data_IF_413407445580
#
_entry.id   IF_413407445580
#
_cell.length_a   1.000
_cell.length_b   1.000
_cell.length_c   1.000
_cell.angle_alpha   90.00
_cell.angle_beta   90.00
_cell.angle_gamma   90.00
#
_symmetry.space_group_name_H-M   'P 1'
#
loop_
_entity.id
_entity.type
_entity.pdbx_description
1 polymer ?
#
# COMPACT_ATOMS: atom_id res chain seq x y z
N UNK A 1 0.93 -20.45 -39.71
CA UNK A 1 0.63 -21.97 -39.67
C UNK A 1 0.44 -22.31 -38.51
N UNK A 2 -1.05 -23.03 -38.27
CA UNK A 2 -1.54 -23.37 -37.23
C UNK A 2 -0.57 -25.01 -36.82
N UNK A 3 0.10 -24.44 -35.78
CA UNK A 3 0.85 -25.91 -35.24
C UNK A 3 -0.54 -26.86 -34.54
N UNK A 4 -0.63 -28.22 -35.08
CA UNK A 4 -0.99 -28.91 -34.27
C UNK A 4 -0.76 -29.64 -33.32
N UNK A 5 -1.57 -29.19 -32.54
CA UNK A 5 -1.32 -29.36 -30.67
C UNK A 5 -0.70 -30.83 -30.70
N UNK A 6 0.58 -30.57 -29.80
CA UNK A 6 1.36 -32.29 -29.87
C UNK A 6 0.31 -33.17 -29.09
N UNK A 7 0.49 -34.26 -29.77
CA UNK A 7 -0.35 -35.46 -29.22
C UNK A 7 -0.07 -35.41 -27.80
N UNK A 8 1.05 -35.61 -26.97
CA UNK A 8 1.40 -35.78 -25.74
C UNK A 8 0.71 -34.57 -24.96
N UNK A 9 0.39 -33.28 -25.16
CA UNK A 9 -0.43 -32.14 -24.42
C UNK A 9 -1.65 -32.83 -24.99
N UNK A 10 -2.08 -32.71 -25.69
CA UNK A 10 -4.21 -33.34 -26.27
C UNK A 10 -4.26 -34.51 -25.20
N UNK A 11 -3.23 -35.25 -25.21
CA UNK A 11 -3.52 -37.00 -24.07
C UNK A 11 -3.53 -36.52 -23.13
N UNK A 12 -2.75 -35.30 -22.55
CA UNK A 12 -2.92 -34.76 -21.37
C UNK A 12 -3.77 -34.20 -20.75
N UNK A 13 -4.47 -32.95 -21.38
CA UNK A 13 -5.89 -32.13 -21.24
C UNK A 13 -7.03 -33.17 -21.34
N UNK A 14 -6.86 -34.26 -22.03
CA UNK A 14 -7.98 -35.79 -22.18
C UNK A 14 -8.11 -36.54 -20.75
N UNK A 15 -6.95 -36.62 -20.37
CA UNK A 15 -6.94 -37.52 -19.17
C UNK A 15 -7.30 -36.47 -18.07
N UNK A 16 -6.61 -35.19 -17.83
CA UNK A 16 -7.56 -34.21 -17.03
C UNK A 16 -9.40 -34.20 -16.42
N UNK A 17 -9.59 -34.08 -18.22
CA UNK A 17 -10.46 -33.63 -18.26
C UNK A 17 -11.87 -34.93 -18.15
N UNK A 18 -11.50 -36.03 -18.29
CA UNK A 18 -11.50 -37.53 -17.45
C UNK A 18 -11.61 -37.47 -16.52
N UNK A 19 -10.42 -37.08 -15.94
CA UNK A 19 -10.41 -37.60 -14.32
C UNK A 19 -11.55 -36.52 -13.45
N UNK A 20 -11.50 -35.30 -13.91
CA UNK A 20 -12.13 -34.54 -12.99
C UNK A 20 -13.83 -34.46 -12.88
N UNK A 21 -13.91 -34.98 -14.31
CA UNK A 21 -15.51 -34.72 -15.09
C UNK A 21 -15.83 -36.16 -15.39
N UNK A 22 -15.64 -37.67 -13.93
CA UNK A 22 -16.01 -38.69 -14.56
C UNK A 22 -17.26 -38.95 -15.54
N UNK A 23 -17.50 -39.41 -16.43
CA UNK A 23 -19.18 -39.96 -16.74
C UNK A 23 -19.83 -38.94 -17.41
N UNK A 24 -19.23 -37.58 -17.25
CA UNK A 24 -19.68 -36.13 -18.19
C UNK A 24 -19.09 -36.39 -19.19
N UNK A 25 -19.81 -36.33 -20.54
CA UNK A 25 -19.18 -36.17 -21.51
C UNK A 25 -19.35 -34.69 -21.80
N UNK A 26 -20.44 -34.29 -21.50
CA UNK A 26 -20.27 -32.64 -22.17
C UNK A 26 -19.64 -31.79 -21.13
N UNK A 27 -19.43 -31.65 -20.16
CA UNK A 27 -17.90 -31.43 -19.02
C UNK A 27 -16.96 -31.64 -19.78
N UNK A 28 -16.83 -33.21 -20.25
CA UNK A 28 -15.14 -33.31 -20.76
C UNK A 28 -14.86 -32.52 -22.09
N UNK A 29 -15.62 -32.58 -22.77
CA UNK A 29 -15.52 -31.50 -24.25
C UNK A 29 -15.63 -30.11 -23.99
N UNK A 30 -16.28 -29.60 -23.13
CA UNK A 30 -15.91 -28.39 -23.01
C UNK A 30 -14.48 -27.82 -22.09
N UNK A 31 -14.33 -28.87 -21.26
CA UNK A 31 -12.80 -28.73 -20.83
C UNK A 31 -11.44 -28.70 -21.88
N UNK A 32 -12.01 -29.63 -22.65
CA UNK A 32 -10.74 -30.18 -23.62
C UNK A 32 -10.71 -29.31 -24.73
N UNK A 33 -12.00 -28.41 -24.76
CA UNK A 33 -11.88 -26.96 -25.65
C UNK A 33 -11.51 -26.08 -25.13
N UNK A 34 -11.64 -26.19 -23.99
CA UNK A 34 -11.32 -24.58 -23.44
C UNK A 34 -9.45 -24.02 -23.32
N UNK A 35 -9.04 -25.81 -22.69
CA UNK A 35 -7.70 -26.23 -22.35
C UNK A 35 -7.14 -26.15 -24.19
N UNK A 36 -7.42 -26.51 -24.62
CA UNK A 36 -6.93 -26.33 -26.10
C UNK A 36 -6.79 -25.14 -26.97
N UNK A 37 -7.95 -24.33 -26.23
CA UNK A 37 -7.50 -22.48 -26.94
C UNK A 37 -6.48 -22.02 -26.26
N UNK A 38 -6.64 -22.24 -24.56
CA UNK A 38 -6.06 -21.79 -23.79
C UNK A 38 -4.30 -21.87 -24.70
N UNK A 39 -3.97 -23.16 -24.77
CA UNK A 39 -2.57 -23.55 -25.02
C UNK A 39 -2.72 -23.26 -26.82
N UNK A 40 -3.69 -22.94 -27.55
CA UNK A 40 -2.75 -22.27 -28.74
C UNK A 40 -2.83 -20.73 -28.58
N UNK A 41 -3.87 -19.89 -28.01
CA UNK A 41 -3.23 -18.60 -27.42
C UNK A 41 -2.03 -18.60 -26.97
N UNK A 42 -1.58 -19.19 -25.78
CA UNK A 42 -0.23 -19.31 -25.25
C UNK A 42 0.80 -19.18 -26.25
N UNK A 43 0.59 -20.33 -27.05
CA UNK A 43 1.63 -20.13 -28.70
C UNK A 43 1.68 -18.92 -29.77
N UNK A 44 0.64 -18.61 -29.45
CA UNK A 44 0.16 -17.28 -30.23
C UNK A 44 0.71 -16.02 -29.94
N UNK A 45 0.73 -16.05 -28.35
CA UNK A 45 1.31 -15.11 -27.43
C UNK A 45 2.16 -14.29 -28.27
N UNK A 46 2.27 -12.74 -28.17
CA UNK A 46 3.57 -12.14 -28.71
C UNK A 46 4.17 -11.66 -27.17
N UNK A 47 5.44 -11.89 -27.11
CA UNK A 47 6.08 -11.37 -25.87
C UNK A 47 6.51 -9.67 -26.16
N UNK A 48 6.60 -9.55 -26.91
CA UNK A 48 7.10 -7.92 -27.47
C UNK A 48 8.14 -7.80 -26.58
N UNK A 49 8.48 -7.00 -25.65
CA UNK A 49 10.45 -6.61 -25.34
C UNK A 49 9.79 -7.61 -24.01
N UNK A 50 9.53 -8.31 -23.70
CA UNK A 50 9.68 -9.18 -23.01
C UNK A 50 10.05 -10.70 -23.51
N UNK A 51 10.53 -10.99 -25.22
CA UNK A 51 11.14 -12.01 -25.69
C UNK A 51 11.85 -12.45 -25.27
N UNK A 52 13.33 -11.83 -24.92
CA UNK A 52 14.31 -12.56 -23.76
C UNK A 52 14.06 -13.02 -22.37
N UNK A 53 12.68 -12.93 -21.95
CA UNK A 53 12.62 -13.77 -20.94
C UNK A 53 11.69 -14.93 -21.25
N UNK A 54 10.97 -14.76 -22.21
CA UNK A 54 9.67 -15.83 -22.31
C UNK A 54 10.09 -17.08 -22.07
N UNK A 55 11.17 -18.11 -21.75
CA UNK A 55 11.21 -18.93 -21.23
C UNK A 55 11.02 -19.14 -19.91
N UNK A 56 11.91 -18.24 -19.41
CA UNK A 56 11.98 -18.33 -17.78
C UNK A 56 10.00 -18.06 -17.16
N UNK A 57 9.40 -16.75 -17.92
CA UNK A 57 7.64 -16.46 -17.65
C UNK A 57 7.44 -17.95 -18.12
N UNK A 58 7.43 -18.55 -18.88
CA UNK A 58 6.72 -20.04 -19.27
C UNK A 58 7.29 -21.08 -18.48
N UNK A 59 8.17 -21.16 -18.04
CA UNK A 59 8.71 -22.47 -17.15
C UNK A 59 8.01 -21.96 -15.68
N UNK A 60 8.11 -20.77 -15.04
CA UNK A 60 7.38 -20.19 -13.87
C UNK A 60 5.83 -20.41 -13.81
N UNK A 61 5.53 -20.27 -14.89
CA UNK A 61 4.03 -20.18 -15.46
C UNK A 61 3.72 -21.98 -14.81
N UNK A 62 4.30 -22.67 -15.59
CA UNK A 62 3.83 -23.76 -15.86
C UNK A 62 4.21 -24.71 -14.27
N UNK A 63 5.20 -24.39 -13.45
CA UNK A 63 5.30 -24.79 -11.77
C UNK A 63 4.34 -24.36 -11.06
N UNK A 64 3.26 -23.03 -11.15
CA UNK A 64 2.29 -22.65 -10.28
C UNK A 64 0.66 -23.38 -10.46
N UNK A 65 1.07 -23.25 -12.08
CA UNK A 65 -0.77 -23.32 -12.94
C UNK A 65 -0.59 -24.64 -13.59
N UNK A 66 -1.52 -25.63 -13.17
CA UNK A 66 -1.69 -26.69 -13.76
C UNK A 66 -2.58 -27.15 -15.11
N UNK A 67 -3.24 -26.12 -14.70
CA UNK A 67 -4.01 -26.11 -16.57
C UNK A 67 -3.87 -25.03 -17.61
N UNK A 68 -3.60 -25.63 -18.73
CA UNK A 68 -3.17 -24.19 -19.60
C UNK A 68 -4.35 -22.91 -19.49
N UNK A 69 -5.28 -22.60 -19.17
CA UNK A 69 -5.94 -21.75 -19.15
C UNK A 69 -4.97 -20.77 -18.19
N UNK A 70 -4.85 -21.31 -16.94
CA UNK A 70 -4.32 -20.50 -15.98
C UNK A 70 -3.09 -20.65 -16.30
N UNK A 71 -2.16 -21.27 -16.96
CA UNK A 71 -0.99 -20.76 -17.39
C UNK A 71 -0.44 -19.74 -18.51
N UNK A 72 -2.23 -19.54 -18.96
CA UNK A 72 -2.05 -18.51 -20.31
C UNK A 72 -2.13 -17.33 -19.78
N UNK A 73 -3.17 -17.02 -18.64
CA UNK A 73 -3.36 -16.07 -18.27
C UNK A 73 -2.25 -15.64 -17.22
N UNK A 74 -1.57 -16.25 -16.62
CA UNK A 74 -0.22 -16.39 -15.97
C UNK A 74 0.53 -15.76 -16.76
N UNK A 75 0.86 -16.14 -17.89
CA UNK A 75 2.07 -15.84 -19.14
C UNK A 75 1.63 -14.18 -19.38
N UNK A 76 0.79 -14.42 -20.07
CA UNK A 76 -0.20 -12.93 -20.41
C UNK A 76 -0.22 -12.03 -19.48
N UNK A 77 -0.26 -12.21 -17.66
CA UNK A 77 -0.27 -10.98 -16.96
C UNK A 77 1.12 -10.53 -16.95
N UNK A 78 1.98 -11.73 -17.08
CA UNK A 78 3.33 -11.13 -16.24
C UNK A 78 4.01 -10.87 -18.00
N UNK A 79 3.78 -10.83 -18.96
CA UNK A 79 4.04 -9.87 -20.34
C UNK A 79 3.27 -8.38 -20.56
N UNK A 80 2.16 -8.55 -20.12
CA UNK A 80 1.29 -7.30 -20.06
C UNK A 80 2.10 -6.44 -18.83
N UNK A 81 2.69 -6.91 -17.51
CA UNK A 81 2.82 -6.54 -16.70
C UNK A 81 4.83 -5.73 -16.80
N UNK A 82 5.13 -6.70 -17.81
CA UNK A 82 6.44 -6.38 -18.04
C UNK A 82 6.33 -5.11 -18.87
N UNK A 83 5.90 -5.12 -19.87
CA UNK A 83 5.66 -3.74 -20.99
C UNK A 83 5.01 -2.29 -20.38
N UNK A 84 4.40 -2.81 -19.27
CA UNK A 84 3.71 -1.67 -18.63
C UNK A 84 4.72 -1.38 -17.42
N UNK A 85 5.68 -1.70 -16.78
CA UNK A 85 6.53 -1.74 -15.82
C UNK A 85 7.89 -1.29 -16.86
N UNK A 86 8.08 -1.08 -17.94
CA UNK A 86 9.13 -0.92 -19.01
C UNK A 86 8.40 0.87 -19.34
N UNK A 87 7.00 0.84 -19.30
CA UNK A 87 6.62 2.04 -20.04
C UNK A 87 6.59 3.20 -18.46
N UNK A 88 6.40 2.62 -17.67
CA UNK A 88 6.05 3.59 -16.31
C UNK A 88 7.05 4.78 -16.29
N UNK A 89 6.18 6.01 -16.06
CA UNK A 89 7.38 7.01 -16.20
C UNK A 89 6.02 8.29 -15.24
N UNK A 90 5.88 8.44 -14.25
CA UNK A 90 4.97 9.07 -14.12
C UNK A 90 5.88 10.75 -14.03
N UNK A 91 5.37 11.83 -14.19
CA UNK A 91 5.67 13.02 -14.14
C UNK A 91 6.58 13.68 -12.55
N UNK A 92 5.49 13.26 -11.81
CA UNK A 92 5.71 13.91 -10.63
C UNK A 92 6.39 12.82 -9.56
N UNK A 93 7.15 11.68 -9.81
CA UNK A 93 7.84 11.21 -9.32
C UNK A 93 9.02 11.43 -9.69
N UNK A 94 10.38 11.55 -9.11
CA UNK A 94 11.88 11.59 -9.59
C UNK A 94 12.34 10.56 -10.60
N UNK A 95 12.87 10.65 -11.06
CA UNK A 95 13.10 9.39 -12.10
C UNK A 95 14.60 8.52 -11.18
N UNK A 96 15.33 9.09 -10.22
CA UNK A 96 15.94 8.13 -9.82
C UNK A 96 15.22 7.56 -8.78
N UNK A 97 14.21 8.22 -7.75
CA UNK A 97 13.22 7.37 -7.02
C UNK A 97 12.45 6.44 -7.74
N UNK A 98 12.37 6.13 -8.94
CA UNK A 98 11.52 5.74 -9.53
C UNK A 98 12.12 3.96 -9.96
N UNK A 99 13.08 4.67 -10.03
CA UNK A 99 14.52 3.35 -10.81
C UNK A 99 15.16 2.81 -9.57
N UNK A 100 14.85 3.39 -8.36
CA UNK A 100 15.42 3.09 -7.09
C UNK A 100 13.95 1.80 -6.70
N UNK A 101 12.26 2.25 -6.90
CA UNK A 101 11.63 1.51 -6.88
C UNK A 101 11.67 0.07 -7.76
N UNK A 102 12.09 0.55 -9.16
CA UNK A 102 11.99 -0.77 -10.14
C UNK A 102 13.26 -1.94 -9.87
N UNK A 103 14.44 -1.46 -8.93
CA UNK A 103 15.27 -2.22 -9.09
C UNK A 103 15.17 -2.99 -7.52
N UNK A 104 14.34 -2.53 -6.40
CA UNK A 104 14.06 -3.20 -5.28
C UNK A 104 13.14 -4.26 -5.91
N UNK A 105 12.03 -3.94 -6.42
CA UNK A 105 11.06 -4.48 -6.39
C UNK A 105 11.62 -6.03 -7.28
N UNK A 106 12.44 -5.93 -8.47
CA UNK A 106 13.22 -6.51 -9.10
C UNK A 106 14.29 -7.69 -8.61
N UNK A 107 14.34 -7.43 -7.14
CA UNK A 107 15.16 -7.97 -5.80
C UNK A 107 14.38 -8.63 -5.01
N UNK A 108 13.17 -8.32 -4.93
CA UNK A 108 12.07 -8.76 -4.03
C UNK A 108 10.90 -9.84 -4.74
N UNK A 109 10.64 -9.62 -5.96
CA UNK A 109 9.91 -10.28 -7.02
C UNK A 109 10.29 -11.41 -7.74
N UNK A 110 10.06 -12.27 -8.26
CA UNK A 110 10.81 -13.01 -9.32
C UNK A 110 9.45 -12.65 -10.43
N UNK A 111 8.10 -12.45 -10.20
CA UNK A 111 7.02 -12.10 -11.25
C UNK A 111 7.08 -10.33 -11.81
N UNK A 112 7.07 -10.17 -12.78
CA UNK A 112 6.41 -8.88 -12.89
C UNK A 112 5.61 -7.85 -12.42
N UNK A 113 4.29 -9.07 -12.15
CA UNK A 113 2.79 -8.74 -11.96
C UNK A 113 3.41 -8.07 -10.73
N UNK A 114 4.03 -8.82 -9.55
CA UNK A 114 4.34 -8.10 -8.28
C UNK A 114 5.25 -7.52 -8.53
N UNK A 115 6.42 -7.35 -9.15
CA UNK A 115 7.39 -6.05 -8.80
C UNK A 115 6.57 -5.35 -10.16
N UNK A 116 5.59 -4.80 -10.65
CA UNK A 116 4.44 -3.53 -11.01
C UNK A 116 3.99 -3.21 -9.81
N UNK A 117 3.09 -3.99 -8.99
CA UNK A 117 2.17 -4.02 -7.77
C UNK A 117 3.21 -3.08 -6.87
N UNK A 118 3.84 -3.55 -6.31
CA UNK A 118 5.05 -2.82 -5.49
C UNK A 118 5.58 -1.22 -5.51
N UNK A 119 5.91 -1.59 -7.09
CA UNK A 119 6.58 -0.03 -7.82
C UNK A 119 5.27 1.35 -7.92
N UNK A 120 4.24 0.56 -8.70
CA UNK A 120 3.00 1.26 -8.24
C UNK A 120 2.57 1.81 -7.16
N UNK A 121 2.49 0.76 -5.50
CA UNK A 121 2.65 1.08 -4.45
C UNK A 121 3.14 1.69 -4.10
N UNK A 122 4.60 2.27 -4.57
CA UNK A 122 5.65 2.53 -3.98
C UNK A 122 5.13 4.08 -4.22
N UNK A 123 4.98 4.51 -5.90
CA UNK A 123 4.67 5.82 -6.62
C UNK A 123 3.36 6.39 -5.50
N UNK A 124 2.16 5.70 -4.94
CA UNK A 124 1.45 6.20 -4.27
C UNK A 124 1.46 6.09 -2.90
N UNK A 125 2.99 5.80 -2.10
CA UNK A 125 3.51 5.85 -1.14
C UNK A 125 4.38 7.00 -1.20
N UNK A 126 4.95 7.16 -2.01
CA UNK A 126 5.39 8.38 -2.60
C UNK A 126 4.95 10.43 -2.63
N UNK A 127 3.43 9.72 -3.40
CA UNK A 127 2.31 10.94 -3.84
C UNK A 127 1.78 11.31 -2.17
N UNK A 128 1.41 10.39 -1.46
CA UNK A 128 0.87 10.19 0.05
C UNK A 128 2.03 11.07 1.09
N UNK A 129 3.29 10.85 0.93
CA UNK A 129 4.10 11.88 1.45
C UNK A 129 3.86 13.20 0.90
N UNK A 130 4.30 13.86 -0.28
CA UNK A 130 3.82 14.62 -0.26
C UNK A 130 2.76 15.14 -0.28
N UNK A 131 1.58 14.65 -0.55
CA UNK A 131 0.60 15.18 -0.31
C UNK A 131 0.21 15.33 1.12
N UNK A 132 0.94 14.71 2.14
CA UNK A 132 0.90 15.02 3.97
C UNK A 132 2.00 16.00 4.22
N UNK A 133 2.89 16.16 3.62
CA UNK A 133 3.92 17.73 3.50
C UNK A 133 3.45 18.87 3.34
N UNK A 134 2.80 18.79 1.84
CA UNK A 134 2.27 19.71 1.66
C UNK A 134 1.16 20.59 2.23
N UNK A 135 0.09 19.54 2.94
CA UNK A 135 -0.90 19.51 4.19
C UNK A 135 -0.55 20.00 5.23
N UNK A 136 0.80 19.42 6.31
CA UNK A 136 0.96 19.65 7.30
C UNK A 136 1.81 20.14 7.73
N UNK A 137 3.19 20.14 6.60
CA UNK A 137 4.01 21.29 6.93
C UNK A 137 3.73 22.55 7.34
N UNK A 138 2.84 23.53 6.46
CA UNK A 138 2.41 24.88 6.85
C UNK A 138 1.86 25.16 8.52
N UNK A 139 1.13 24.08 8.70
CA UNK A 139 0.48 24.70 10.07
C UNK A 139 1.06 23.52 10.99
N UNK A 140 2.32 22.59 10.80
CA UNK A 140 2.85 21.75 11.68
C UNK A 140 3.12 22.37 13.21
N UNK A 141 3.35 23.73 13.39
CA UNK A 141 3.79 24.27 14.28
C UNK A 141 2.70 24.43 15.64
N UNK A 142 1.43 24.63 14.89
CA UNK A 142 0.38 25.23 15.52
C UNK A 142 -0.25 23.66 15.53
N UNK A 143 -0.04 22.13 15.15
CA UNK A 143 -0.58 21.06 15.50
C UNK A 143 0.30 20.67 16.53
N UNK A 144 1.87 20.82 16.38
CA UNK A 144 2.61 20.20 17.78
C UNK A 144 1.93 20.86 19.39
N UNK A 145 1.77 22.73 18.83
CA UNK A 145 1.05 23.38 19.96
C UNK A 145 -0.06 23.33 20.56
N UNK A 146 -1.06 22.85 19.30
CA UNK A 146 -2.01 22.28 20.08
C UNK A 146 -2.25 20.51 20.78
N UNK A 147 -1.05 19.91 20.66
CA UNK A 147 -1.33 18.63 21.12
C UNK A 147 -0.84 18.71 22.48
N UNK A 148 0.22 19.99 22.52
CA UNK A 148 1.07 20.18 23.64
C UNK A 148 0.11 20.31 24.91
N UNK A 149 -1.23 21.37 24.43
CA UNK A 149 -2.30 21.66 24.62
C UNK A 149 -2.87 20.61 25.49
N UNK A 150 -3.57 19.79 24.65
CA UNK A 150 -4.21 18.79 24.79
C UNK A 150 -3.49 17.67 25.86
N UNK A 151 -2.35 17.07 25.12
CA UNK A 151 -1.53 16.48 26.34
C UNK A 151 -1.35 16.76 27.76
N UNK A 152 -1.22 17.91 28.12
CA UNK A 152 -1.08 18.76 29.12
C UNK A 152 -2.21 18.51 29.68
N UNK A 153 -3.47 18.23 29.67
CA UNK A 153 -4.68 18.27 30.00
C UNK A 153 -5.11 16.31 30.66
N UNK A 154 -4.04 15.62 30.53
CA UNK A 154 -4.06 14.22 30.81
C UNK A 154 -3.51 14.30 32.44
N UNK A 155 -4.78 13.08 33.17
CA UNK A 155 -4.83 13.21 34.33
C UNK A 155 -4.61 11.24 34.56
N UNK A 156 -3.86 11.64 35.91
CA UNK A 156 -4.03 9.90 36.90
C UNK A 156 -4.91 9.55 37.79
N UNK A 157 -5.93 8.63 37.32
CA UNK A 157 -6.27 8.26 37.96
C UNK A 157 -6.57 7.70 39.76
N UNK A 158 -5.14 7.50 39.83
CA UNK A 158 -4.98 7.05 40.97
C UNK A 158 -4.69 9.13 41.86
N UNK A 159 -4.52 9.69 41.42
CA UNK A 159 -4.36 11.20 41.53
C UNK A 159 -6.12 11.61 41.99
N UNK A 160 -6.29 12.11 42.98
CA UNK A 160 -7.82 12.68 43.40
C UNK A 160 -7.98 13.92 43.10
N UNK A 161 -8.49 13.61 41.62
CA UNK A 161 -8.45 15.14 40.70
C UNK A 161 -9.71 15.86 41.67
N UNK A 162 -10.27 15.37 41.98
CA UNK A 162 -12.06 15.97 42.19
C UNK A 162 -12.23 15.76 43.87
N UNK A 163 -12.86 16.76 44.90
CA UNK A 163 -12.85 16.68 45.59
C UNK A 163 -14.52 15.93 46.12
N UNK A 164 -14.64 15.60 47.06
CA UNK A 164 -15.78 14.88 47.32
C UNK A 164 -17.28 15.15 47.26
N UNK A 165 -17.16 16.80 47.02
CA UNK A 165 -18.23 17.60 45.86
C UNK A 165 -18.34 17.57 44.56
N UNK A 166 -17.82 16.74 43.89
CA UNK A 166 -17.43 16.71 42.56
C UNK A 166 -16.64 18.06 42.28
N UNK A 167 -15.98 18.87 42.49
CA UNK A 167 -15.24 19.91 42.18
C UNK A 167 -13.53 19.45 41.51
N UNK A 168 -13.36 20.23 40.64
CA UNK A 168 -11.86 19.79 39.86
C UNK A 168 -11.43 20.60 40.69
N UNK A 169 -10.13 19.69 41.15
CA UNK A 169 -9.02 20.14 41.77
C UNK A 169 -7.68 19.62 41.25
N UNK A 170 -7.86 18.98 39.82
CA UNK A 170 -6.14 18.79 39.11
C UNK A 170 -5.75 20.11 38.56
N UNK A 171 -5.65 21.14 39.17
CA UNK A 171 -4.42 22.12 38.83
C UNK A 171 -3.42 21.66 39.41
N UNK A 172 -2.40 21.82 38.26
CA UNK A 172 -1.00 21.31 38.89
C UNK A 172 -0.68 19.69 39.08
N UNK A 173 -1.95 18.82 39.08
CA UNK A 173 -1.34 17.72 38.84
C UNK A 173 -1.89 16.62 37.38
N UNK A 174 -2.02 17.59 36.34
CA UNK A 174 -2.03 17.17 34.93
C UNK A 174 -0.08 17.16 34.58
N UNK A 175 -0.06 15.82 33.65
CA UNK A 175 1.07 15.72 33.11
C UNK A 175 0.92 15.38 31.71
N UNK A 176 1.85 15.95 31.01
CA UNK A 176 2.06 15.27 29.26
C UNK A 176 2.25 14.04 28.70
N UNK A 177 0.80 13.50 28.43
CA UNK A 177 0.59 12.16 27.89
C UNK A 177 2.04 12.44 26.86
N UNK A 178 2.42 10.78 27.05
CA UNK A 178 3.60 10.82 25.52
C UNK A 178 2.75 9.96 24.43
N UNK A 179 2.93 10.73 23.57
CA UNK A 179 2.63 10.47 22.40
C UNK A 179 3.45 9.69 21.56
N UNK A 180 3.16 8.49 20.83
CA UNK A 180 3.77 7.14 20.06
C UNK A 180 3.84 7.92 18.85
N UNK A 181 4.75 7.82 18.09
CA UNK A 181 5.31 8.20 16.23
C UNK A 181 5.53 6.82 15.74
N UNK A 182 4.96 6.51 14.46
CA UNK A 182 5.78 5.47 13.90
C UNK A 182 7.10 6.01 12.99
N UNK A 183 7.87 5.91 12.86
CA UNK A 183 8.82 6.36 12.17
C UNK A 183 10.25 5.44 11.25
N UNK A 184 10.33 5.17 10.20
CA UNK A 184 11.19 4.06 9.31
C UNK A 184 10.08 2.81 9.63
N UNK A 185 8.79 2.27 9.99
CA UNK A 185 8.23 1.56 10.58
C UNK A 185 8.25 0.98 11.92
N UNK A 186 8.88 1.98 12.86
CA UNK A 186 9.16 1.45 14.39
C UNK A 186 8.63 2.36 15.14
N UNK A 187 7.99 2.48 16.17
CA UNK A 187 7.37 2.64 17.37
C UNK A 187 8.38 3.48 18.29
N UNK A 188 7.90 4.81 18.18
CA UNK A 188 8.52 6.18 18.99
C UNK A 188 8.02 6.65 19.94
N UNK A 189 8.22 6.43 21.38
CA UNK A 189 7.72 7.66 22.15
C UNK A 189 8.06 8.66 22.62
N UNK A 190 7.24 9.67 23.09
CA UNK A 190 8.10 11.34 22.72
C UNK A 190 7.19 11.79 23.82
N UNK A 191 7.40 12.29 24.98
CA UNK A 191 6.81 13.55 25.72
C UNK A 191 7.04 14.77 25.53
N UNK A 192 8.09 15.19 24.50
CA UNK A 192 8.64 17.03 24.59
C UNK A 192 9.18 17.03 23.46
N UNK A 193 10.02 16.62 22.57
CA UNK A 193 10.23 17.15 21.31
C UNK A 193 10.36 16.67 20.14
N UNK A 194 9.52 17.03 19.13
CA UNK A 194 9.35 16.68 18.07
C UNK A 194 9.90 17.65 16.69
N UNK A 195 10.81 18.21 17.26
CA UNK A 195 11.34 19.48 16.10
C UNK A 195 11.83 18.81 14.54
N UNK A 196 12.93 17.57 15.41
CA UNK A 196 13.02 16.23 14.29
C UNK A 196 12.02 15.45 13.29
N UNK A 197 11.07 15.62 13.68
CA UNK A 197 9.75 15.08 13.31
C UNK A 197 9.82 15.36 11.64
N UNK A 198 9.53 14.47 10.92
CA UNK A 198 8.68 15.49 9.27
C UNK A 198 7.27 15.27 9.23
N UNK A 199 6.69 15.80 8.47
CA UNK A 199 5.51 16.14 8.61
C UNK A 199 4.45 14.37 8.69
N UNK A 200 5.08 13.85 7.28
CA UNK A 200 4.63 12.10 7.14
C UNK A 200 4.70 11.62 8.66
N UNK A 201 5.95 11.78 9.63
CA UNK A 201 5.69 11.05 10.63
C UNK A 201 4.77 11.21 12.23
N UNK A 202 4.49 12.85 12.16
CA UNK A 202 4.20 13.66 13.01
C UNK A 202 2.78 13.32 12.53
N UNK A 203 2.09 12.74 11.32
CA UNK A 203 0.70 12.89 10.96
C UNK A 203 0.28 11.85 12.05
N UNK A 204 1.36 10.53 12.29
CA UNK A 204 1.08 9.13 12.93
C UNK A 204 0.85 9.26 14.38
N UNK A 205 0.95 10.47 14.73
CA UNK A 205 1.05 10.62 16.42
C UNK A 205 -0.09 9.85 17.13
N UNK A 206 -0.12 9.43 17.51
CA UNK A 206 -1.12 8.61 18.25
C UNK A 206 -1.07 8.48 20.24
N UNK A 207 -2.22 8.67 21.00
CA UNK A 207 -1.85 8.53 21.99
C UNK A 207 -1.84 7.26 22.34
N UNK A 208 -1.31 6.06 23.20
CA UNK A 208 -1.83 4.81 23.58
C UNK A 208 -2.95 4.69 24.74
N UNK A 209 -3.71 4.69 24.85
CA UNK A 209 -4.50 4.40 26.27
C UNK A 209 -5.09 2.86 26.34
N UNK A 210 -4.18 2.27 26.69
CA UNK A 210 -4.65 0.64 27.25
C UNK A 210 -4.42 -0.16 25.72
N UNK A 211 -5.71 -0.85 25.45
CA UNK A 211 -5.89 -0.93 23.91
C UNK A 211 -6.10 -0.39 23.10
N UNK A 212 -6.33 0.98 23.24
CA UNK A 212 -7.05 2.22 22.97
C UNK A 212 -6.25 3.03 21.62
N UNK A 213 -6.42 3.28 20.87
CA UNK A 213 -5.24 4.47 20.41
C UNK A 213 -6.37 5.78 19.99
N UNK A 214 -5.89 7.53 20.38
CA UNK A 214 -6.61 8.47 19.46
C UNK A 214 -5.35 9.26 18.63
N UNK A 215 -5.53 9.11 17.40
CA UNK A 215 -4.61 9.70 16.39
C UNK A 215 -4.82 11.41 16.31
N UNK A 216 -4.12 11.60 17.39
CA UNK A 216 -4.18 13.18 17.91
C UNK A 216 -4.06 14.40 16.70
N UNK A 217 -2.63 13.64 15.83
CA UNK A 217 -2.93 14.78 14.85
C UNK A 217 -3.48 14.70 13.79
N UNK A 218 -3.87 13.73 13.17
CA UNK A 218 -4.94 13.60 11.91
C UNK A 218 -6.42 14.34 12.79
N UNK A 219 -6.73 14.01 14.39
CA UNK A 219 -8.06 14.71 14.38
C UNK A 219 -7.85 16.35 14.49
N UNK A 220 -6.54 16.46 14.82
CA UNK A 220 -6.41 17.83 14.61
C UNK A 220 -6.55 18.59 13.58
N UNK A 221 -6.06 17.99 12.22
CA UNK A 221 -5.86 17.86 11.01
C UNK A 221 -7.20 18.31 10.64
N UNK A 222 -7.90 17.79 10.55
CA UNK A 222 -9.85 17.60 10.54
C UNK A 222 -10.34 18.89 11.62
N UNK A 223 -9.95 19.24 12.79
CA UNK A 223 -10.59 20.27 13.54
C UNK A 223 -10.11 21.50 12.27
N UNK A 224 -9.03 21.75 12.23
CA UNK A 224 -8.23 22.80 11.67
C UNK A 224 -8.80 23.01 10.34
N UNK A 225 -9.25 21.94 9.50
CA UNK A 225 -10.05 22.24 8.14
C UNK A 225 -11.08 22.54 8.37
N UNK A 226 -11.92 21.96 9.58
CA UNK A 226 -13.19 22.39 9.63
C UNK A 226 -13.52 23.74 10.24
N UNK A 227 -12.20 24.21 10.73
CA UNK A 227 -12.66 25.67 11.20
C UNK A 227 -11.98 26.48 10.04
N UNK A 228 -11.35 26.14 9.20
CA UNK A 228 -10.84 26.97 8.14
C UNK A 228 -12.38 27.00 7.42
N UNK A 229 -12.90 25.52 7.09
CA UNK A 229 -14.09 25.76 6.25
C UNK A 229 -15.55 26.41 6.48
N UNK A 230 -15.45 26.26 7.08
CA UNK A 230 -16.89 26.49 8.61
C UNK A 230 -17.19 27.64 9.14
N UNK A 231 -16.08 27.72 9.39
CA UNK A 231 -15.93 29.74 10.16
C UNK A 231 -14.82 30.42 9.20
N UNK A 232 -14.11 29.76 8.56
CA UNK A 232 -13.22 30.97 7.61
C UNK A 232 -11.56 31.39 8.38
N UNK A 233 -11.57 30.41 9.33
CA UNK A 233 -10.40 30.31 10.34
C UNK A 233 -9.13 30.74 9.31
N UNK A 234 -8.20 31.74 9.32
CA UNK A 234 -6.90 32.06 9.02
C UNK A 234 -5.68 31.19 9.83
N UNK A 235 -5.16 30.56 9.40
CA UNK A 235 -4.15 29.93 10.37
C UNK A 235 -2.49 30.66 9.61
N UNK A 236 -1.78 31.12 10.30
CA UNK A 236 -0.60 31.91 9.68
C UNK A 236 0.64 30.66 9.45
N UNK A 237 0.60 30.63 8.06
CA UNK A 237 1.45 29.42 7.33
C UNK A 237 2.95 29.82 7.48
N UNK A 238 3.86 28.99 7.64
CA UNK A 238 5.09 29.31 8.15
C UNK A 238 5.59 29.63 6.75
N UNK A 239 5.85 30.53 6.24
CA UNK A 239 6.73 31.16 4.87
C UNK A 239 6.02 32.41 4.73
N UNK A 240 4.21 32.33 5.24
CA UNK A 240 3.08 33.66 4.94
C UNK A 240 3.62 34.96 5.80
N UNK A 241 4.79 36.23 5.28
CA UNK A 241 4.30 37.20 6.09
C UNK A 241 2.53 37.76 6.33
N UNK A 242 2.70 38.15 6.93
CA UNK A 242 1.20 38.70 7.18
C UNK A 242 0.89 40.07 6.62
#
# INVERSE_FOLDING_TARGET
MTHDIPSEVLDGIRRAAKTDWPGDREMQQHVIDSETEAYHALQALDFGEALPFKQAILDEASQYNETWEDRFNAVQGQVEAFAELAALSPDDVPADMLAGMKQRAAVEHDWYSAQLEEVQQGIEGYRYVQRTRAKVGPIRDVLVRMESIIGSECYNANIQNYSAWGVWEGEGRSFRYPVTYIRDGQEEKRKARVDDLQPEALITGHYKFGANELSIYRALVRIIDMLEADYGLKIARAGEEC
#
